data_IF_114292974599
#
_entry.id   IF_114292974599
#
_cell.length_a   1.000
_cell.length_b   1.000
_cell.length_c   1.000
_cell.angle_alpha   90.00
_cell.angle_beta   90.00
_cell.angle_gamma   90.00
#
_symmetry.space_group_name_H-M   'P 1'
#
loop_
_entity.id
_entity.type
_entity.pdbx_description
1 polymer ?
#
# COMPACT_ATOMS: atom_id res chain seq x y z
N UNK A 1 73.57 -15.10 31.62
CA UNK A 1 72.38 -15.62 32.65
C UNK A 1 71.35 -14.63 33.51
N UNK A 2 70.19 -14.07 33.02
CA UNK A 2 69.38 -15.18 32.45
C UNK A 2 68.27 -13.86 32.14
N UNK A 3 67.45 -14.08 31.08
CA UNK A 3 66.47 -14.32 30.28
C UNK A 3 64.93 -13.60 31.21
N UNK A 4 64.43 -12.46 30.80
CA UNK A 4 62.75 -12.58 31.13
C UNK A 4 62.49 -12.10 29.54
N UNK A 5 62.18 -13.51 28.91
CA UNK A 5 61.31 -13.14 27.62
C UNK A 5 59.99 -12.88 27.94
N UNK A 6 59.34 -12.00 27.94
CA UNK A 6 57.55 -12.16 27.48
C UNK A 6 57.12 -10.52 26.85
N UNK A 7 56.20 -11.06 25.70
CA UNK A 7 55.26 -9.92 25.43
C UNK A 7 55.64 -8.54 24.79
N UNK A 8 55.64 -9.11 23.67
CA UNK A 8 54.70 -8.78 22.36
C UNK A 8 55.01 -9.34 21.11
N UNK A 9 54.00 -10.28 20.40
CA UNK A 9 53.64 -10.41 19.14
C UNK A 9 53.42 -9.41 18.69
N UNK A 10 54.02 -9.51 17.43
CA UNK A 10 53.87 -8.81 16.24
C UNK A 10 53.09 -9.31 15.15
N UNK A 11 51.52 -8.86 15.72
CA UNK A 11 50.19 -9.60 14.70
C UNK A 11 49.56 -7.90 14.07
N UNK A 12 50.28 -7.79 12.47
CA UNK A 12 50.03 -6.79 11.77
C UNK A 12 48.06 -6.95 11.78
N UNK A 13 47.38 -6.58 12.19
CA UNK A 13 45.96 -6.36 12.13
C UNK A 13 45.85 -5.03 10.93
N UNK A 14 45.77 -6.10 9.52
CA UNK A 14 45.53 -4.87 8.82
C UNK A 14 43.78 -4.29 8.25
N UNK A 15 44.20 -3.55 9.15
CA UNK A 15 43.00 -2.62 8.66
C UNK A 15 42.34 -2.34 7.39
N UNK A 16 41.40 -3.29 7.09
CA UNK A 16 40.67 -3.08 6.22
C UNK A 16 39.84 -2.01 6.07
N UNK A 17 39.57 -1.34 4.92
CA UNK A 17 39.63 -0.03 4.90
C UNK A 17 37.85 -0.25 4.87
N UNK A 18 37.30 0.57 5.90
CA UNK A 18 35.82 0.96 6.46
C UNK A 18 34.83 1.10 4.97
N UNK A 19 34.21 0.20 4.98
CA UNK A 19 32.86 0.47 3.59
C UNK A 19 32.73 1.80 3.34
N UNK A 20 32.95 2.73 2.73
CA UNK A 20 32.30 3.81 2.59
C UNK A 20 30.58 3.87 2.72
N UNK A 21 30.20 4.48 3.73
CA UNK A 21 28.94 4.51 4.22
C UNK A 21 27.73 4.88 2.56
N UNK A 22 26.84 4.68 2.27
CA UNK A 22 25.78 4.63 1.15
C UNK A 22 25.91 5.62 1.13
N UNK A 23 26.39 6.49 -0.18
CA UNK A 23 26.32 7.89 -0.20
C UNK A 23 24.68 8.10 -0.55
N UNK A 24 24.05 8.95 0.49
CA UNK A 24 22.72 9.27 0.83
C UNK A 24 21.91 9.46 -0.79
N UNK A 25 21.03 8.96 -1.33
CA UNK A 25 19.90 9.07 -2.37
C UNK A 25 20.21 10.62 -2.70
N UNK A 26 20.44 10.77 -4.02
CA UNK A 26 20.05 12.51 -4.71
C UNK A 26 19.27 12.75 -4.00
N UNK A 27 19.22 13.83 -3.72
CA UNK A 27 17.80 15.06 -3.27
C UNK A 27 17.02 15.20 -4.37
N UNK A 28 15.62 14.39 -4.85
CA UNK A 28 15.04 14.25 -5.85
C UNK A 28 13.63 14.93 -5.33
N UNK A 29 13.35 16.45 -5.84
CA UNK A 29 12.27 17.43 -5.26
C UNK A 29 11.17 16.30 -5.91
N UNK A 30 9.89 16.79 -5.36
CA UNK A 30 8.70 15.75 -5.15
C UNK A 30 8.14 16.36 -6.84
N UNK A 31 7.98 15.58 -7.65
CA UNK A 31 7.06 15.94 -8.89
C UNK A 31 5.86 16.57 -9.05
N UNK A 32 4.70 16.17 -8.15
CA UNK A 32 3.70 16.36 -7.75
C UNK A 32 3.35 17.74 -6.92
N UNK A 33 4.37 17.83 -6.23
CA UNK A 33 4.87 19.74 -5.96
C UNK A 33 4.98 20.52 -7.12
N UNK A 34 6.34 20.33 -7.68
CA UNK A 34 6.36 20.95 -8.69
C UNK A 34 5.71 21.24 -9.97
N UNK A 35 4.44 20.06 -10.06
CA UNK A 35 3.69 19.98 -11.03
C UNK A 35 2.71 21.44 -11.09
N UNK A 36 1.91 21.17 -9.07
CA UNK A 36 1.03 21.57 -8.99
C UNK A 36 1.08 23.42 -8.82
N UNK A 37 2.57 23.27 -8.76
CA UNK A 37 3.16 25.04 -8.14
C UNK A 37 3.36 25.61 -9.60
N UNK A 38 3.50 24.76 -10.34
CA UNK A 38 3.92 25.37 -11.71
C UNK A 38 2.26 25.35 -12.79
N UNK A 39 1.60 24.71 -12.31
CA UNK A 39 -0.21 25.02 -12.74
C UNK A 39 -0.48 26.23 -12.23
N UNK A 40 -0.33 26.48 -10.35
CA UNK A 40 -0.66 27.70 -9.96
C UNK A 40 -0.06 28.78 -10.68
N UNK A 41 1.16 28.99 -10.72
CA UNK A 41 2.34 30.12 -11.21
C UNK A 41 1.26 30.20 -12.81
N UNK A 42 1.19 29.19 -13.56
CA UNK A 42 0.44 29.27 -14.79
C UNK A 42 -0.82 30.67 -14.92
N UNK A 43 -1.55 29.86 -13.73
CA UNK A 43 -3.25 30.46 -13.39
C UNK A 43 -2.56 31.84 -12.99
N UNK A 44 -1.69 32.23 -12.25
CA UNK A 44 -1.66 33.01 -11.91
C UNK A 44 -1.11 34.51 -12.62
N UNK A 45 -0.51 34.12 -13.60
CA UNK A 45 -0.14 34.60 -15.03
C UNK A 45 -0.84 35.15 -15.49
N UNK A 46 -1.88 34.08 -15.70
CA UNK A 46 -2.88 34.49 -16.91
C UNK A 46 -3.75 35.30 -16.38
N UNK A 47 -4.16 35.30 -14.89
CA UNK A 47 -5.09 36.10 -13.83
C UNK A 47 -4.31 37.68 -13.98
N UNK A 48 -3.00 37.84 -14.13
CA UNK A 48 -2.42 38.96 -13.85
C UNK A 48 -2.44 39.76 -15.38
N UNK A 49 -2.40 38.94 -16.65
CA UNK A 49 -2.35 39.90 -17.54
C UNK A 49 -4.28 40.11 -18.28
N UNK A 50 -4.89 39.33 -17.81
CA UNK A 50 -6.67 39.84 -17.24
C UNK A 50 -7.03 41.13 -16.63
N UNK A 51 -5.98 41.22 -15.55
CA UNK A 51 -6.32 42.05 -14.58
C UNK A 51 -5.76 43.77 -15.30
N UNK A 52 -4.38 43.06 -16.16
CA UNK A 52 -3.61 44.67 -16.39
C UNK A 52 -4.50 45.01 -18.08
N UNK A 53 -4.82 43.73 -18.73
CA UNK A 53 -6.06 44.68 -19.65
C UNK A 53 -7.28 45.50 -19.49
N UNK A 54 -7.46 44.81 -18.14
CA UNK A 54 -8.93 45.52 -17.34
C UNK A 54 -8.41 46.61 -16.57
N UNK A 55 -7.50 47.11 -16.70
CA UNK A 55 -6.89 48.52 -15.55
C UNK A 55 -6.65 49.36 -16.74
N UNK A 56 -6.06 48.77 -17.43
CA UNK A 56 -5.75 49.70 -19.23
C UNK A 56 -7.42 50.21 -19.75
N UNK A 57 -8.13 49.22 -20.19
CA UNK A 57 -9.11 49.44 -20.85
C UNK A 57 -10.03 50.85 -19.28
N UNK A 58 -9.73 50.63 -18.19
CA UNK A 58 -10.53 51.56 -17.38
C UNK A 58 -9.77 52.32 -17.08
N UNK A 59 -8.94 52.69 -17.38
CA UNK A 59 -7.90 54.18 -17.59
C UNK A 59 -8.37 54.71 -18.87
N UNK A 60 -9.25 54.17 -20.09
CA UNK A 60 -9.41 54.35 -21.34
C UNK A 60 -10.58 55.25 -21.16
N UNK A 61 -11.27 54.28 -20.33
CA UNK A 61 -12.74 54.61 -19.88
C UNK A 61 -13.11 56.01 -19.29
N UNK A 62 -11.52 56.11 -18.11
CA UNK A 62 -11.92 57.64 -17.39
C UNK A 62 -11.94 59.00 -18.33
N UNK A 63 -10.75 58.47 -18.91
CA UNK A 63 -9.95 58.92 -19.86
C UNK A 63 -11.04 59.86 -21.16
N UNK A 64 -11.51 59.05 -21.57
CA UNK A 64 -12.81 59.62 -22.51
C UNK A 64 -14.08 59.94 -21.38
N UNK A 65 -14.64 59.67 -20.34
CA UNK A 65 -15.37 60.24 -19.35
C UNK A 65 -15.11 61.85 -19.07
N UNK A 66 -13.62 61.75 -18.69
CA UNK A 66 -12.83 63.10 -18.87
C UNK A 66 -13.61 64.04 -19.79
N UNK A 67 -13.08 63.53 -20.78
CA UNK A 67 -13.44 64.51 -21.76
C UNK A 67 -14.63 64.71 -22.08
N UNK A 68 -16.03 63.99 -22.06
CA UNK A 68 -17.07 63.77 -21.86
C UNK A 68 -17.10 64.84 -20.64
N UNK A 69 -17.25 64.89 -19.69
CA UNK A 69 -17.47 66.07 -18.70
C UNK A 69 -16.75 67.49 -19.29
N UNK A 70 -15.70 67.32 -19.99
CA UNK A 70 -15.17 68.25 -20.83
C UNK A 70 -16.27 69.38 -21.46
N UNK A 71 -16.73 68.67 -22.11
CA UNK A 71 -17.04 69.05 -23.44
C UNK A 71 -18.87 69.78 -22.97
N UNK A 72 -18.88 68.82 -22.02
CA UNK A 72 -20.47 69.09 -21.46
C UNK A 72 -20.72 70.56 -20.43
N UNK A 73 -19.73 70.16 -19.81
CA UNK A 73 -18.91 71.94 -19.01
C UNK A 73 -18.49 73.03 -19.81
N UNK A 74 -18.27 72.91 -21.37
CA UNK A 74 -18.34 73.74 -21.93
C UNK A 74 -19.54 74.68 -22.48
N UNK A 75 -20.17 73.26 -23.13
CA UNK A 75 -21.54 73.57 -23.35
C UNK A 75 -22.90 74.01 -22.66
N UNK A 76 -22.54 74.14 -21.11
CA UNK A 76 -23.65 74.22 -20.06
C UNK A 76 -22.97 76.26 -20.28
N UNK A 77 -21.88 76.63 -20.22
CA UNK A 77 -21.22 77.63 -19.87
C UNK A 77 -21.56 78.70 -21.15
N UNK A 78 -21.43 77.88 -22.13
CA UNK A 78 -21.78 78.79 -23.77
C UNK A 78 -23.21 79.09 -23.60
N UNK A 79 -24.16 77.97 -22.87
CA UNK A 79 -25.63 77.99 -23.27
C UNK A 79 -26.45 78.47 -22.27
N UNK A 80 -25.20 78.95 -21.03
CA UNK A 80 -26.00 80.06 -20.05
C UNK A 80 -25.58 81.06 -20.29
N UNK A 81 -24.49 81.16 -21.48
CA UNK A 81 -24.15 82.91 -21.58
C UNK A 81 -25.00 83.89 -22.72
N UNK A 82 -25.52 82.45 -23.73
CA UNK A 82 -26.59 83.08 -24.72
C UNK A 82 -28.04 83.33 -24.05
N UNK A 83 -28.22 84.35 -24.41
CA UNK A 83 -29.38 85.68 -24.16
C UNK A 83 -30.68 84.25 -24.92
N UNK A 84 -30.39 84.36 -26.45
CA UNK A 84 -30.98 84.08 -27.39
C UNK A 84 -32.04 82.37 -27.51
N UNK A 85 -31.17 81.66 -26.35
CA UNK A 85 -31.54 79.98 -25.89
C UNK A 85 -33.11 80.50 -25.03
N UNK A 86 -33.59 79.42 -24.88
CA UNK A 86 -34.79 78.75 -24.47
C UNK A 86 -34.48 77.93 -22.88
N UNK A 87 -34.95 78.86 -21.67
CA UNK A 87 -34.70 78.26 -20.35
C UNK A 87 -34.70 76.62 -20.48
N UNK A 88 -35.44 75.79 -21.51
CA UNK A 88 -35.45 74.24 -21.58
C UNK A 88 -34.17 73.45 -22.66
N UNK A 89 -33.28 74.72 -23.13
CA UNK A 89 -32.16 74.38 -24.34
C UNK A 89 -31.05 74.40 -23.19
N UNK A 90 -31.28 75.37 -22.10
CA UNK A 90 -30.31 75.59 -20.82
C UNK A 90 -30.45 74.48 -19.82
N UNK A 91 -31.60 73.53 -19.27
CA UNK A 91 -32.00 72.77 -18.69
C UNK A 91 -31.11 71.44 -19.20
N UNK A 92 -31.74 71.12 -20.71
CA UNK A 92 -31.04 70.39 -21.41
C UNK A 92 -29.63 69.90 -21.05
N UNK A 93 -28.72 71.05 -21.29
CA UNK A 93 -27.04 71.07 -21.18
C UNK A 93 -26.81 70.75 -20.01
N UNK A 94 -27.50 71.08 -18.62
CA UNK A 94 -27.28 70.74 -17.53
C UNK A 94 -26.96 69.16 -17.13
N UNK A 95 -28.52 69.03 -17.71
CA UNK A 95 -28.84 67.33 -17.79
C UNK A 95 -27.73 66.54 -18.59
N UNK A 96 -27.06 66.76 -19.43
CA UNK A 96 -25.92 66.19 -20.31
C UNK A 96 -24.64 66.20 -19.41
N UNK A 97 -24.90 67.04 -18.48
CA UNK A 97 -23.58 67.31 -17.51
C UNK A 97 -23.79 66.48 -16.49
N UNK A 98 -24.56 66.55 -16.26
CA UNK A 98 -25.01 65.53 -14.94
C UNK A 98 -25.03 63.60 -15.59
N UNK A 99 -25.51 63.63 -16.17
CA UNK A 99 -25.09 62.42 -16.86
C UNK A 99 -23.55 62.15 -17.30
N UNK A 100 -22.64 63.46 -17.72
CA UNK A 100 -21.28 63.11 -18.59
C UNK A 100 -20.44 62.73 -16.90
N UNK A 101 -21.18 63.52 -15.68
CA UNK A 101 -20.28 63.63 -14.25
C UNK A 101 -20.97 61.85 -13.65
N UNK A 102 -21.73 60.90 -13.98
CA UNK A 102 -22.67 60.30 -13.50
C UNK A 102 -21.76 59.03 -14.05
N UNK A 103 -21.32 59.21 -15.68
CA UNK A 103 -20.60 58.13 -16.46
C UNK A 103 -19.26 58.37 -15.70
N UNK A 104 -18.46 59.53 -15.62
CA UNK A 104 -17.37 59.98 -14.60
C UNK A 104 -16.91 59.15 -13.33
N UNK A 105 -18.17 59.38 -12.25
CA UNK A 105 -17.99 58.33 -11.43
C UNK A 105 -18.25 57.24 -11.79
N UNK A 106 -18.86 56.54 -12.28
CA UNK A 106 -18.57 55.02 -12.48
C UNK A 106 -17.16 54.65 -13.52
N UNK A 107 -16.90 55.84 -14.39
CA UNK A 107 -15.17 55.03 -14.44
C UNK A 107 -14.17 55.01 -13.27
N UNK A 108 -14.47 56.10 -12.66
CA UNK A 108 -13.49 56.39 -11.45
C UNK A 108 -13.33 55.15 -10.58
N UNK A 109 -14.26 54.65 -10.37
CA UNK A 109 -14.84 53.19 -9.72
C UNK A 109 -14.51 52.09 -10.15
N UNK A 110 -14.70 52.12 -11.56
CA UNK A 110 -14.22 50.78 -12.77
C UNK A 110 -12.47 50.47 -12.48
N UNK A 111 -11.96 52.18 -12.62
CA UNK A 111 -10.47 52.03 -12.46
C UNK A 111 -9.82 51.82 -11.36
N UNK A 112 -10.54 52.10 -9.92
CA UNK A 112 -10.09 51.70 -8.72
C UNK A 112 -10.15 50.52 -8.45
N UNK A 113 -11.33 49.75 -8.98
CA UNK A 113 -11.74 47.96 -9.07
C UNK A 113 -10.79 47.53 -9.58
N UNK A 114 -10.02 47.81 -10.54
CA UNK A 114 -9.07 46.87 -11.45
C UNK A 114 -7.69 47.21 -11.11
N UNK A 115 -7.27 48.25 -10.79
CA UNK A 115 -6.58 48.39 -9.64
C UNK A 115 -5.75 47.26 -8.48
N UNK A 116 -7.57 47.58 -7.65
CA UNK A 116 -7.33 46.65 -6.31
C UNK A 116 -6.88 45.05 -6.92
N UNK A 117 -7.53 44.29 -8.29
CA UNK A 117 -7.35 43.45 -8.85
C UNK A 117 -5.95 43.65 -9.21
N UNK A 118 -5.17 44.23 -9.91
CA UNK A 118 -4.36 44.27 -10.77
C UNK A 118 -3.11 43.93 -9.37
N UNK A 119 -3.45 44.53 -7.76
CA UNK A 119 -2.42 44.53 -6.80
C UNK A 119 -2.57 43.09 -6.11
N UNK A 120 -3.94 42.17 -6.44
CA UNK A 120 -4.23 40.76 -6.23
C UNK A 120 -3.45 40.21 -6.62
N UNK A 121 -3.84 40.42 -8.05
CA UNK A 121 -2.96 39.13 -9.11
C UNK A 121 -1.81 39.08 -9.09
N UNK A 122 -0.91 40.69 -8.23
CA UNK A 122 0.55 40.91 -8.75
C UNK A 122 0.92 39.96 -7.19
N UNK A 123 0.31 40.53 -5.97
CA UNK A 123 0.14 38.97 -4.71
C UNK A 123 0.45 38.06 -4.86
N UNK A 124 -0.42 37.36 -5.67
CA UNK A 124 -0.72 35.78 -6.03
C UNK A 124 0.23 35.01 -7.08
N UNK A 125 0.52 36.43 -8.06
CA UNK A 125 2.42 35.67 -8.72
C UNK A 125 3.36 35.16 -7.95
N UNK A 126 3.68 36.55 -6.78
CA UNK A 126 4.58 36.11 -6.15
C UNK A 126 4.65 34.94 -5.07
N UNK A 127 3.15 34.73 -4.62
CA UNK A 127 2.97 33.85 -3.88
C UNK A 127 3.12 32.46 -4.72
N UNK A 128 2.72 32.30 -6.05
CA UNK A 128 2.69 31.51 -7.12
C UNK A 128 4.18 31.14 -7.28
N UNK A 129 5.27 31.81 -7.50
CA UNK A 129 6.31 31.94 -7.64
C UNK A 129 7.21 31.21 -6.64
N UNK A 130 6.69 31.52 -5.33
CA UNK A 130 7.53 31.12 -4.08
C UNK A 130 7.15 29.73 -3.43
N UNK A 131 5.59 29.35 -3.95
CA UNK A 131 5.70 27.98 -3.94
C UNK A 131 6.32 27.43 -5.18
N UNK A 132 6.41 27.50 -6.10
CA UNK A 132 7.68 26.58 -6.85
C UNK A 132 9.01 27.03 -6.62
N UNK A 133 9.62 27.60 -5.84
CA UNK A 133 10.89 27.67 -5.18
C UNK A 133 10.39 26.89 -4.21
N UNK A 134 9.88 26.88 -3.07
CA UNK A 134 9.48 25.99 -1.98
C UNK A 134 9.22 24.50 -2.52
N UNK A 135 9.11 24.30 -3.78
CA UNK A 135 8.42 22.68 -4.32
C UNK A 135 9.53 21.93 -4.50
N UNK A 136 10.28 22.75 -5.33
CA UNK A 136 11.45 22.88 -5.43
C UNK A 136 12.68 22.08 -4.52
N UNK A 137 12.33 22.56 -3.74
CA UNK A 137 13.67 22.59 -2.16
C UNK A 137 12.56 21.05 -1.14
N UNK A 138 11.54 20.85 -1.58
CA UNK A 138 11.13 20.13 -1.03
C UNK A 138 10.92 18.58 -1.63
N UNK A 139 11.31 17.47 -0.67
CA UNK A 139 12.01 16.27 -0.88
C UNK A 139 10.80 15.46 -1.39
N UNK A 140 10.96 14.79 -2.60
CA UNK A 140 9.82 13.36 -2.55
C UNK A 140 9.62 13.04 -1.28
N UNK A 141 8.16 12.90 -1.24
CA UNK A 141 7.62 11.76 0.03
C UNK A 141 8.71 10.44 0.03
N UNK A 142 9.37 10.31 0.19
CA UNK A 142 9.89 8.76 0.74
C UNK A 142 8.92 8.00 0.58
N UNK A 143 8.40 6.53 0.48
CA UNK A 143 7.59 5.35 0.49
C UNK A 143 8.12 4.94 2.15
N UNK A 144 6.87 5.81 2.89
CA UNK A 144 7.12 5.30 4.06
C UNK A 144 6.47 3.95 4.16
N UNK A 145 8.00 2.93 4.62
CA UNK A 145 6.85 1.66 4.02
C UNK A 145 5.91 1.15 4.95
N UNK A 146 4.73 1.06 4.26
CA UNK A 146 3.00 0.59 4.48
C UNK A 146 4.08 -0.04 5.99
N UNK A 147 3.63 0.31 7.10
CA UNK A 147 3.33 -0.72 8.37
C UNK A 147 3.12 -1.31 8.27
N UNK A 148 3.61 -2.69 7.95
CA UNK A 148 2.96 -4.31 8.19
C UNK A 148 2.11 -4.31 9.09
N UNK A 149 0.48 -4.29 9.03
CA UNK A 149 0.12 -4.57 10.23
C UNK A 149 0.56 -5.61 10.78
N UNK A 150 0.96 -4.92 12.13
CA UNK A 150 1.70 -6.15 13.47
C UNK A 150 0.90 -7.75 13.17
N UNK A 151 1.10 -8.69 13.27
CA UNK A 151 0.82 -9.79 13.39
C UNK A 151 0.58 -9.88 14.86
N UNK A 152 -0.77 -10.93 14.86
CA UNK A 152 -1.39 -10.75 15.91
C UNK A 152 -0.61 -11.31 17.11
N UNK A 153 -0.47 -12.65 16.56
CA UNK A 153 0.60 -13.67 17.07
C UNK A 153 2.31 -13.25 16.85
N UNK A 154 3.02 -13.56 17.10
CA UNK A 154 3.93 -13.44 17.03
C UNK A 154 4.67 -14.47 16.24
N UNK A 155 4.31 -15.92 16.28
CA UNK A 155 4.95 -17.47 15.57
C UNK A 155 3.71 -18.08 15.68
N UNK A 156 3.98 -19.32 14.72
CA UNK A 156 2.75 -20.54 14.34
C UNK A 156 2.19 -20.96 15.85
N UNK A 157 3.46 -21.81 16.62
CA UNK A 157 3.49 -22.18 17.94
C UNK A 157 2.54 -21.40 18.75
N UNK A 158 2.20 -20.22 18.85
CA UNK A 158 2.02 -18.70 19.38
C UNK A 158 0.69 -19.17 18.96
N UNK A 159 0.10 -19.05 18.12
CA UNK A 159 -1.31 -19.02 17.05
C UNK A 159 -2.15 -20.55 17.85
N UNK A 160 -1.03 -21.57 17.81
CA UNK A 160 -1.68 -22.77 17.45
C UNK A 160 -2.33 -22.65 19.15
N UNK A 161 -1.37 -22.44 20.57
CA UNK A 161 -1.83 -22.57 21.52
C UNK A 161 -2.99 -21.76 22.08
N UNK A 162 -2.67 -20.46 21.81
CA UNK A 162 -3.67 -19.56 22.01
C UNK A 162 -4.80 -18.81 21.32
N UNK A 163 -4.76 -19.72 20.09
CA UNK A 163 -6.11 -19.44 19.52
C UNK A 163 -6.42 -20.66 18.90
N UNK A 164 -5.77 -21.66 18.51
CA UNK A 164 -6.47 -22.81 17.91
C UNK A 164 -6.61 -23.83 18.30
N UNK A 165 -5.94 -24.29 19.37
CA UNK A 165 -6.11 -25.34 20.71
C UNK A 165 -7.10 -24.87 21.64
N UNK A 166 -7.62 -23.62 21.73
CA UNK A 166 -8.21 -22.70 22.62
C UNK A 166 -10.17 -23.43 21.90
N UNK A 167 -10.11 -22.47 20.52
CA UNK A 167 -11.33 -22.72 20.37
C UNK A 167 -11.50 -23.86 19.22
N UNK A 168 -10.82 -24.82 19.02
CA UNK A 168 -11.04 -26.25 18.37
C UNK A 168 -11.37 -26.93 19.50
N UNK A 169 -12.51 -27.18 19.87
CA UNK A 169 -12.71 -27.95 20.94
C UNK A 169 -13.98 -28.83 20.58
N UNK A 170 -13.61 -30.38 20.64
CA UNK A 170 -14.33 -31.52 19.92
C UNK A 170 -14.15 -32.30 20.74
N UNK A 171 -15.76 -33.41 21.59
CA UNK A 171 -15.56 -34.40 22.23
C UNK A 171 -14.65 -35.28 21.69
N UNK A 172 -13.45 -35.60 22.72
CA UNK A 172 -13.07 -37.10 21.99
C UNK A 172 -13.60 -38.40 22.62
N UNK A 173 -14.67 -38.94 22.33
CA UNK A 173 -15.00 -39.98 22.88
C UNK A 173 -15.55 -40.97 21.50
N UNK A 174 -15.24 -42.63 22.61
CA UNK A 174 -15.09 -43.62 21.92
C UNK A 174 -15.65 -43.73 20.21
N UNK A 175 -16.77 -43.01 19.66
CA UNK A 175 -17.05 -43.47 18.91
C UNK A 175 -17.09 -42.07 17.75
N UNK A 176 -15.99 -41.13 18.30
CA UNK A 176 -16.06 -39.50 17.17
C UNK A 176 -14.40 -39.38 17.29
N UNK A 177 -13.85 -40.23 16.07
CA UNK A 177 -12.19 -39.80 16.41
C UNK A 177 -11.73 -38.89 15.53
N UNK A 178 -11.57 -37.89 16.30
CA UNK A 178 -11.01 -36.71 16.55
C UNK A 178 -10.03 -36.98 17.30
N UNK A 179 -8.65 -36.67 16.35
CA UNK A 179 -7.51 -37.38 16.89
C UNK A 179 -6.29 -36.07 17.07
N UNK A 180 -6.49 -35.13 18.18
CA UNK A 180 -5.13 -34.09 18.40
C UNK A 180 -3.41 -35.10 18.54
N UNK A 181 -2.73 -34.46 17.62
CA UNK A 181 -1.34 -34.10 18.48
C UNK A 181 -0.67 -33.52 19.17
N UNK A 182 -0.01 -33.89 20.61
CA UNK A 182 0.62 -33.03 21.49
C UNK A 182 1.71 -32.57 20.61
N UNK A 183 2.56 -33.19 19.76
CA UNK A 183 3.52 -33.14 18.99
C UNK A 183 3.32 -32.94 17.36
N UNK A 184 2.30 -31.49 17.46
CA UNK A 184 1.82 -31.57 16.00
C UNK A 184 3.02 -31.14 15.16
N UNK A 185 3.72 -30.68 15.68
CA UNK A 185 5.15 -30.00 14.60
C UNK A 185 6.22 -31.05 14.27
N UNK A 186 5.84 -32.00 14.57
CA UNK A 186 6.81 -33.44 14.03
C UNK A 186 5.89 -33.74 12.80
N UNK A 187 4.88 -33.16 12.18
CA UNK A 187 4.16 -33.49 11.35
C UNK A 187 3.87 -32.72 10.54
N UNK A 188 5.24 -32.91 9.41
CA UNK A 188 5.33 -31.54 8.20
C UNK A 188 3.95 -31.25 7.64
N UNK A 189 2.99 -32.11 7.22
CA UNK A 189 1.99 -31.69 6.83
C UNK A 189 0.92 -30.93 7.38
N UNK A 190 1.25 -31.07 9.18
CA UNK A 190 0.32 -30.15 10.00
C UNK A 190 0.72 -28.93 10.11
N UNK A 191 2.25 -28.41 9.83
CA UNK A 191 2.71 -27.02 10.38
C UNK A 191 2.56 -26.44 8.74
N UNK A 192 2.41 -27.13 7.72
CA UNK A 192 2.25 -26.32 6.35
C UNK A 192 0.20 -25.93 6.27
N UNK A 193 -0.10 -27.06 7.06
CA UNK A 193 -1.58 -26.85 6.73
C UNK A 193 -2.25 -25.51 8.53
N UNK A 194 -1.54 -25.43 9.08
CA UNK A 194 -1.79 -24.49 10.23
C UNK A 194 -0.90 -23.14 9.96
N UNK A 195 -0.05 -22.83 9.15
CA UNK A 195 0.77 -22.11 8.73
C UNK A 195 -0.34 -21.01 7.87
N UNK A 196 -1.04 -22.43 6.09
CA UNK A 196 -2.01 -20.97 5.47
C UNK A 196 -3.17 -20.82 6.55
N UNK A 197 -3.53 -21.43 7.74
CA UNK A 197 -4.92 -20.98 8.06
C UNK A 197 -4.23 -19.82 8.79
N UNK A 198 -3.06 -19.79 9.69
CA UNK A 198 -2.53 -18.44 10.59
C UNK A 198 -2.17 -17.27 9.28
N UNK A 199 -1.44 -17.46 8.55
CA UNK A 199 -1.55 -16.50 7.26
C UNK A 199 -2.62 -15.68 6.73
N UNK A 200 -3.75 -17.00 6.54
CA UNK A 200 -5.52 -16.54 6.02
C UNK A 200 -5.75 -15.56 7.47
N UNK A 201 -5.83 -16.03 8.82
CA UNK A 201 -6.06 -15.51 9.81
C UNK A 201 -5.72 -14.07 10.00
N UNK A 202 -4.34 -14.16 9.59
CA UNK A 202 -3.42 -12.13 10.04
C UNK A 202 -4.15 -11.19 8.77
N UNK A 203 -4.65 -11.77 7.63
CA UNK A 203 -4.66 -10.91 6.32
C UNK A 203 -6.38 -10.62 6.67
N UNK A 204 -6.79 -11.58 7.47
CA UNK A 204 -8.25 -11.40 7.49
C UNK A 204 -9.26 -10.75 8.05
N UNK A 205 -8.31 -11.23 9.70
CA UNK A 205 -8.96 -10.54 10.82
C UNK A 205 -8.69 -8.92 10.65
N UNK A 206 -8.61 -8.49 10.26
CA UNK A 206 -7.98 -6.80 9.77
C UNK A 206 -9.10 -6.54 8.58
N UNK A 207 -9.78 -7.31 8.08
CA UNK A 207 -10.83 -6.72 7.03
C UNK A 207 -11.98 -6.58 7.37
N UNK A 208 -13.23 -5.18 7.05
CA UNK A 208 -14.54 -5.33 7.45
C UNK A 208 -15.65 -6.99 7.64
N UNK A 209 -16.40 -6.93 8.50
CA UNK A 209 -17.33 -8.33 8.04
C UNK A 209 -17.76 -8.28 7.13
N UNK A 210 -18.02 -9.61 6.58
CA UNK A 210 -18.05 -11.12 7.32
C UNK A 210 -16.61 -11.48 6.96
N UNK A 211 -15.40 -10.88 6.86
CA UNK A 211 -14.19 -11.70 6.96
C UNK A 211 -13.98 -12.93 7.78
N UNK A 212 -13.81 -12.89 8.94
CA UNK A 212 -14.24 -14.01 10.02
C UNK A 212 -15.03 -14.57 9.94
N UNK A 213 -15.94 -14.94 9.20
CA UNK A 213 -16.86 -16.02 9.07
C UNK A 213 -16.16 -16.89 7.37
N UNK A 214 -15.86 -15.75 6.84
CA UNK A 214 -15.12 -16.04 5.82
C UNK A 214 -13.89 -17.00 6.03
N UNK A 215 -13.09 -16.67 6.76
CA UNK A 215 -12.01 -17.17 7.64
C UNK A 215 -12.00 -18.89 8.12
N UNK A 216 -13.24 -18.93 9.03
CA UNK A 216 -13.39 -20.22 9.63
C UNK A 216 -14.14 -21.37 8.12
N UNK A 217 -14.76 -20.88 7.53
CA UNK A 217 -15.11 -21.25 6.61
C UNK A 217 -15.05 -22.10 5.55
N UNK A 218 -13.44 -21.45 5.07
CA UNK A 218 -12.75 -21.44 3.77
C UNK A 218 -11.19 -22.10 4.66
N UNK A 219 -10.69 -21.23 5.85
CA UNK A 219 -9.62 -21.95 5.75
C UNK A 219 -9.66 -22.91 7.33
N UNK A 220 -10.06 -22.22 8.28
CA UNK A 220 -10.05 -23.06 9.18
C UNK A 220 -10.52 -23.75 9.81
N UNK A 221 -11.95 -24.74 9.15
CA UNK A 221 -13.19 -25.49 9.00
C UNK A 221 -12.02 -26.79 8.08
N UNK A 222 -11.77 -26.57 7.50
CA UNK A 222 -11.36 -27.46 5.85
C UNK A 222 -9.68 -28.02 6.34
N UNK A 223 -9.10 -27.39 6.83
CA UNK A 223 -7.48 -27.71 7.48
C UNK A 223 -7.75 -27.86 8.55
N UNK A 224 -8.55 -27.73 10.02
CA UNK A 224 -8.45 -28.67 11.22
C UNK A 224 -9.24 -29.93 11.38
N UNK A 225 -10.37 -29.79 9.98
CA UNK A 225 -11.18 -31.45 9.94
C UNK A 225 -9.67 -32.45 9.18
N UNK A 226 -9.16 -32.08 8.18
CA UNK A 226 -8.01 -32.53 7.81
C UNK A 226 -7.02 -33.53 8.69
N UNK A 227 -6.55 -32.08 9.45
CA UNK A 227 -5.98 -32.69 10.32
C UNK A 227 -6.12 -33.71 11.58
N UNK A 228 -7.52 -33.16 11.90
CA UNK A 228 -8.38 -34.07 13.31
C UNK A 228 -9.00 -34.97 13.01
N UNK A 229 -9.47 -35.40 11.47
CA UNK A 229 -10.63 -36.65 11.36
C UNK A 229 -9.75 -37.56 11.91
N UNK A 230 -10.36 -38.52 11.72
CA UNK A 230 -10.69 -40.59 11.91
C UNK A 230 -9.58 -41.01 11.00
N UNK A 231 -9.16 -41.03 9.67
CA UNK A 231 -8.15 -40.75 9.04
C UNK A 231 -7.49 -39.67 8.31
N UNK A 232 -7.37 -38.91 9.46
CA UNK A 232 -6.37 -37.23 9.20
C UNK A 232 -4.77 -37.58 9.59
N UNK A 233 -4.14 -36.38 9.32
CA UNK A 233 -2.47 -35.90 9.54
C UNK A 233 -2.55 -36.72 11.22
N UNK A 234 -3.25 -36.57 12.36
CA UNK A 234 -3.41 -37.09 13.83
C UNK A 234 -3.87 -38.63 13.82
N UNK A 235 -4.00 -39.12 12.99
CA UNK A 235 -5.21 -40.68 13.06
C UNK A 235 -4.42 -41.61 14.11
N UNK A 236 -2.58 -41.79 13.95
CA UNK A 236 -2.22 -42.29 14.97
C UNK A 236 -1.90 -41.72 16.40
N UNK A 237 -2.12 -41.00 16.54
CA UNK A 237 -2.01 -40.03 17.44
C UNK A 237 -2.91 -39.75 18.90
N UNK A 238 -2.67 -40.14 20.07
CA UNK A 238 -3.49 -39.83 20.56
C UNK A 238 -3.39 -38.84 21.75
N UNK A 239 -4.08 -37.42 21.90
CA UNK A 239 -4.05 -36.46 22.64
C UNK A 239 -4.39 -36.93 24.25
N UNK A 240 -4.85 -37.68 24.91
CA UNK A 240 -5.42 -38.17 26.04
C UNK A 240 -4.71 -38.85 26.85
N UNK A 241 -3.66 -39.86 25.97
CA UNK A 241 -2.65 -41.05 26.65
C UNK A 241 -1.02 -39.99 26.04
N UNK A 242 -1.61 -39.18 25.75
CA UNK A 242 0.11 -38.27 24.89
C UNK A 242 1.03 -39.35 23.81
N UNK A 243 0.46 -40.22 23.11
CA UNK A 243 0.63 -41.00 22.70
C UNK A 243 1.14 -40.50 20.97
N UNK A 244 2.34 -40.44 20.64
CA UNK A 244 2.60 -39.69 19.36
C UNK A 244 3.35 -40.79 18.50
N UNK A 245 2.87 -40.98 17.55
CA UNK A 245 3.34 -42.08 15.88
C UNK A 245 3.73 -41.18 14.78
N UNK A 246 4.78 -40.85 14.86
CA UNK A 246 4.89 -39.82 13.48
C UNK A 246 6.62 -41.29 12.41
N UNK A 247 6.08 -41.42 11.62
CA UNK A 247 6.57 -41.92 10.94
C UNK A 247 7.18 -40.93 9.50
N UNK A 248 7.94 -40.42 9.26
CA UNK A 248 8.59 -39.23 8.41
C UNK A 248 9.02 -40.55 7.55
N UNK A 249 8.97 -41.37 7.48
CA UNK A 249 10.07 -42.41 6.76
C UNK A 249 9.10 -43.08 5.47
N UNK A 250 8.08 -42.83 5.25
CA UNK A 250 7.27 -43.27 4.60
C UNK A 250 6.00 -42.36 3.30
N UNK A 251 7.47 -41.51 2.72
CA UNK A 251 6.96 -40.68 1.72
C UNK A 251 6.35 -41.80 0.72
N UNK A 252 5.02 -41.27 -0.45
CA UNK A 252 4.68 -41.95 -1.36
C UNK A 252 6.11 -42.52 -2.73
N UNK A 253 5.86 -43.70 -3.14
CA UNK A 253 6.80 -44.44 -3.56
C UNK A 253 6.61 -43.64 -4.74
N UNK A 254 7.93 -42.42 -5.47
CA UNK A 254 7.56 -41.47 -6.95
C UNK A 254 8.72 -42.16 -7.31
N UNK A 255 8.21 -42.58 -8.97
CA UNK A 255 9.36 -42.74 -9.78
C UNK A 255 9.85 -41.20 -10.35
N UNK A 256 11.26 -41.16 -10.83
CA UNK A 256 11.51 -39.93 -11.35
C UNK A 256 10.63 -39.44 -12.81
N UNK A 257 10.77 -38.42 -12.66
CA UNK A 257 10.26 -37.62 -13.96
C UNK A 257 11.11 -38.06 -15.48
N UNK A 258 10.64 -38.26 -16.56
CA UNK A 258 11.61 -38.06 -17.79
C UNK A 258 11.98 -36.66 -17.96
N UNK A 259 13.16 -36.73 -18.28
CA UNK A 259 14.26 -35.78 -19.11
C UNK A 259 12.93 -35.22 -19.56
N UNK A 260 13.50 -33.57 -19.15
CA UNK A 260 12.96 -32.71 -20.33
C UNK A 260 11.31 -32.76 -20.63
N UNK A 261 10.48 -33.27 -19.21
CA UNK A 261 8.92 -33.27 -19.66
C UNK A 261 8.34 -31.38 -18.81
N UNK A 262 9.51 -31.24 -17.92
CA UNK A 262 8.90 -30.39 -17.38
C UNK A 262 9.76 -29.02 -16.60
N UNK A 263 9.17 -27.80 -17.41
CA UNK A 263 10.22 -27.03 -17.46
C UNK A 263 10.72 -26.44 -16.14
N UNK A 264 12.14 -26.57 -16.22
CA UNK A 264 13.03 -26.04 -14.82
C UNK A 264 12.92 -25.02 -14.54
N UNK A 265 12.42 -24.17 -13.97
CA UNK A 265 12.95 -22.49 -13.13
C UNK A 265 14.17 -22.85 -12.26
N UNK A 266 15.09 -22.41 -12.95
CA UNK A 266 16.63 -22.38 -12.98
C UNK A 266 16.91 -21.50 -11.53
N UNK A 267 16.33 -20.58 -11.47
CA UNK A 267 16.18 -19.79 -10.37
C UNK A 267 15.42 -19.45 -9.28
N UNK A 268 14.58 -20.83 -8.88
CA UNK A 268 14.27 -21.07 -7.78
C UNK A 268 14.52 -22.20 -7.25
N UNK A 269 15.25 -21.52 -5.53
CA UNK A 269 15.52 -22.49 -4.55
C UNK A 269 14.73 -23.01 -3.98
N UNK A 270 14.93 -24.37 -4.17
CA UNK A 270 14.44 -25.32 -3.20
C UNK A 270 15.30 -26.25 -2.29
N UNK A 271 15.37 -25.77 -1.17
CA UNK A 271 16.08 -26.66 0.07
C UNK A 271 17.52 -26.67 -0.75
N UNK A 272 18.29 -25.69 -1.23
CA UNK A 272 19.39 -26.28 -1.69
C UNK A 272 19.73 -27.87 -1.99
N UNK A 273 18.96 -28.32 -2.95
CA UNK A 273 19.08 -29.83 -3.64
C UNK A 273 18.71 -28.82 -5.25
N UNK A 274 20.16 -28.83 -5.72
CA UNK A 274 20.41 -28.35 -7.09
C UNK A 274 20.15 -29.51 -7.80
N UNK A 275 19.63 -29.96 -8.73
CA UNK A 275 19.85 -30.54 -9.36
C UNK A 275 19.18 -32.43 -8.89
N UNK A 276 18.35 -32.68 -9.47
CA UNK A 276 17.79 -34.28 -9.27
C UNK A 276 18.88 -34.94 -9.96
N UNK A 277 20.23 -34.99 -9.65
CA UNK A 277 21.14 -35.79 -10.51
C UNK A 277 20.36 -37.15 -10.09
N UNK A 278 20.50 -38.45 -11.12
CA UNK A 278 20.00 -39.36 -11.18
C UNK A 278 20.65 -40.30 -10.19
N UNK A 279 19.31 -40.59 -8.93
CA UNK A 279 19.63 -42.23 -8.48
C UNK A 279 20.03 -42.89 -9.00
N UNK A 280 20.92 -43.55 -9.73
CA UNK A 280 21.15 -44.98 -10.45
C UNK A 280 20.18 -45.86 -9.65
N UNK A 281 20.01 -46.58 -10.04
CA UNK A 281 19.44 -48.43 -9.61
C UNK A 281 20.16 -48.73 -8.41
N UNK A 282 20.58 -48.19 -7.52
CA UNK A 282 21.29 -48.67 -6.96
C UNK A 282 21.11 -50.40 -6.59
N UNK A 283 21.92 -51.18 -6.59
CA UNK A 283 21.71 -52.76 -6.81
C UNK A 283 20.87 -53.10 -5.37
N UNK A 284 19.44 -53.61 -5.83
CA UNK A 284 18.45 -54.07 -4.48
C UNK A 284 19.28 -55.44 -3.69
N UNK A 285 19.83 -55.55 -2.32
CA UNK A 285 19.97 -56.14 -1.35
C UNK A 285 18.62 -56.59 -1.52
N UNK A 286 18.46 -57.93 -1.62
CA UNK A 286 17.61 -59.03 -1.76
C UNK A 286 17.61 -59.40 -0.08
N UNK A 287 17.19 -58.50 1.03
CA UNK A 287 16.61 -58.99 2.30
C UNK A 287 15.51 -59.45 2.17
N UNK A 288 14.89 -60.87 1.74
CA UNK A 288 14.17 -61.81 2.08
C UNK A 288 13.01 -60.80 2.68
N UNK A 289 12.14 -60.39 2.34
CA UNK A 289 10.85 -59.83 3.11
C UNK A 289 9.45 -61.09 3.60
N UNK A 290 10.60 -61.23 4.51
CA UNK A 290 9.37 -62.21 5.22
C UNK A 290 7.98 -62.06 5.16
N UNK A 291 7.12 -62.50 4.43
CA UNK A 291 5.54 -61.97 4.44
C UNK A 291 4.80 -62.83 5.36
N UNK A 292 5.10 -62.93 6.16
CA UNK A 292 4.19 -64.12 7.42
C UNK A 292 3.74 -63.39 8.28
N UNK A 293 3.22 -62.28 8.32
CA UNK A 293 2.97 -61.16 9.62
C UNK A 293 1.71 -60.68 8.84
N UNK A 294 0.65 -60.60 8.04
CA UNK A 294 -0.66 -60.69 7.81
C UNK A 294 -1.44 -61.85 7.69
N UNK A 295 -1.89 -61.97 9.19
CA UNK A 295 -2.57 -62.62 9.24
C UNK A 295 -3.69 -62.19 9.55
N UNK A 296 -4.80 -62.44 8.01
CA UNK A 296 -5.88 -62.11 8.11
C UNK A 296 -6.22 -62.15 9.41
N UNK A 297 -6.76 -61.28 10.53
CA UNK A 297 -7.89 -61.09 11.65
C UNK A 297 -9.54 -61.12 10.82
N UNK A 298 -9.86 -61.97 10.07
CA UNK A 298 -11.08 -62.57 9.61
C UNK A 298 -11.48 -62.72 11.00
N UNK A 299 -12.13 -62.24 11.68
CA UNK A 299 -13.20 -62.55 12.40
C UNK A 299 -14.75 -63.20 11.48
N UNK A 300 -14.66 -64.64 11.44
CA UNK A 300 -15.99 -65.54 11.05
C UNK A 300 -16.73 -65.10 12.60
N UNK A 301 -17.73 -64.92 12.18
CA UNK A 301 -18.62 -65.33 13.05
C UNK A 301 -19.23 -66.46 12.84
N UNK A 302 -19.45 -67.31 13.81
CA UNK A 302 -19.69 -68.95 13.51
C UNK A 302 -21.20 -68.63 13.73
N UNK A 303 -22.11 -67.36 13.75
CA UNK A 303 -23.51 -68.33 13.55
C UNK A 303 -24.43 -67.44 12.49
N UNK A 304 -23.96 -67.26 11.68
CA UNK A 304 -24.27 -66.53 10.15
C UNK A 304 -24.04 -66.83 8.79
N UNK A 305 -22.92 -67.18 8.69
CA UNK A 305 -21.76 -67.97 7.09
C UNK A 305 -22.10 -66.80 6.27
N UNK A 306 -21.99 -65.44 6.15
CA UNK A 306 -22.55 -64.47 5.78
C UNK A 306 -21.08 -63.55 5.66
N UNK A 307 -20.27 -63.18 4.39
CA UNK A 307 -19.31 -62.67 4.21
C UNK A 307 -19.70 -61.13 4.03
N UNK A 308 -19.39 -59.87 4.42
CA UNK A 308 -20.34 -58.77 3.95
C UNK A 308 -18.99 -58.08 2.88
N UNK A 309 -19.50 -57.84 1.64
CA UNK A 309 -18.92 -57.30 0.82
C UNK A 309 -18.70 -55.46 1.34
#
# INVERSE_FOLDING_TARGET
MERNDDYFDDETEELTPAAAAPKGSPFEPDPDLIATAQEALRLAEAAAETAETAHETAEDDLADAEGAVAVAEFKVTDFEADSGLREWEKAAAREELSRAKRAYSRAVQRLGRAKVRLEDTAAALEQASAALDQAEKTPAPSPEPEEQPQQRFASLPVFVEEYVVPNWIHKLGENYAGSWCTKWWEHTEAITRLEATWEAFEVMRLQPPPSLSTWIRDHLDVHMRALTAPHGVFHNCNAREGDHVHDPRRPWAVANPPEGLFEVNKDALVHGRSDAAAAEPGERDDAEYDISAYEMNGMVNEETGEVNV
#
